data_IF_564669479892
#
_entry.id   IF_564669479892
#
_cell.length_a   1.000
_cell.length_b   1.000
_cell.length_c   1.000
_cell.angle_alpha   90.00
_cell.angle_beta   90.00
_cell.angle_gamma   90.00
#
_symmetry.space_group_name_H-M   'P 1'
#
loop_
_entity.id
_entity.type
_entity.pdbx_description
1 polymer ?
#
# COMPACT_ATOMS: atom_id res chain seq x y z
N UNK A 1 -35.73 21.82 24.67
CA UNK A 1 -36.70 20.65 24.27
C UNK A 1 -36.01 19.74 23.08
N UNK A 2 -35.22 18.94 23.34
CA UNK A 2 -34.53 17.75 22.53
C UNK A 2 -34.70 16.22 22.79
N UNK A 3 -35.48 15.99 23.12
CA UNK A 3 -35.81 14.61 23.35
C UNK A 3 -36.60 14.04 22.56
N UNK A 4 -36.48 12.65 22.25
CA UNK A 4 -37.55 11.58 21.45
C UNK A 4 -35.92 11.12 20.06
N UNK A 5 -34.97 10.45 19.83
CA UNK A 5 -34.83 10.02 19.78
C UNK A 5 -33.55 8.63 19.99
N UNK A 6 -33.79 8.19 21.31
CA UNK A 6 -33.16 7.20 21.46
C UNK A 6 -33.78 5.90 20.82
N UNK A 7 -33.34 4.98 19.62
CA UNK A 7 -33.33 3.54 19.76
C UNK A 7 -32.10 3.69 18.48
N UNK A 8 -30.79 3.84 18.82
CA UNK A 8 -30.37 3.22 18.19
C UNK A 8 -30.29 1.83 18.27
N UNK A 9 -30.91 1.25 17.56
CA UNK A 9 -31.65 -0.41 18.00
C UNK A 9 -30.09 -0.77 17.23
N UNK A 10 -28.98 -2.23 18.20
CA UNK A 10 -28.27 -2.64 17.91
C UNK A 10 -27.47 -2.80 16.66
N UNK A 11 -27.15 -2.10 16.28
CA UNK A 11 -26.27 -2.08 14.73
C UNK A 11 -25.00 -2.75 14.73
N UNK A 12 -25.41 -3.98 14.21
CA UNK A 12 -24.98 -5.19 13.76
C UNK A 12 -23.99 -4.36 12.97
N UNK A 13 -22.68 -4.62 13.22
CA UNK A 13 -21.53 -4.60 12.24
C UNK A 13 -21.17 -5.32 11.03
N UNK A 14 -21.70 -4.85 10.21
CA UNK A 14 -21.26 -5.78 8.72
C UNK A 14 -20.21 -6.14 8.49
N UNK A 15 -19.87 -7.51 7.81
CA UNK A 15 -18.81 -8.70 7.75
C UNK A 15 -18.43 -7.58 6.84
N UNK A 16 -17.19 -8.48 6.44
CA UNK A 16 -16.31 -6.95 5.12
C UNK A 16 -17.05 -7.20 3.73
N UNK A 17 -17.44 -8.84 3.48
CA UNK A 17 -18.23 -9.19 2.28
C UNK A 17 -19.65 -8.24 2.30
N UNK A 18 -20.43 -7.88 3.41
CA UNK A 18 -21.77 -7.15 3.56
C UNK A 18 -21.53 -5.78 3.19
N UNK A 19 -20.55 -5.32 3.36
CA UNK A 19 -20.37 -3.47 2.89
C UNK A 19 -20.99 -3.60 1.39
N UNK A 20 -21.71 -2.41 1.38
CA UNK A 20 -22.22 -2.24 -0.38
C UNK A 20 -20.76 -1.84 -0.97
N UNK A 21 -20.83 -1.86 -2.44
CA UNK A 21 -19.46 -1.98 -3.08
C UNK A 21 -18.99 -0.19 -2.98
N UNK A 22 -20.27 0.51 -3.41
CA UNK A 22 -20.33 2.05 -3.13
C UNK A 22 -19.55 2.54 -2.00
N UNK A 23 -19.47 1.98 -0.78
CA UNK A 23 -18.58 1.90 0.22
C UNK A 23 -17.54 1.41 0.55
N UNK A 24 -17.01 0.57 -0.89
CA UNK A 24 -15.73 0.51 -0.62
C UNK A 24 -14.91 1.38 -1.61
N UNK A 25 -13.49 1.00 -1.25
CA UNK A 25 -12.69 1.70 -2.09
C UNK A 25 -12.73 0.85 -3.50
N UNK A 26 -12.63 1.87 -4.07
CA UNK A 26 -11.99 1.17 -5.94
C UNK A 26 -10.90 1.06 -6.31
N UNK A 27 -10.22 -0.79 -5.43
CA UNK A 27 -8.97 -1.02 -5.51
C UNK A 27 -8.65 -1.03 -7.18
N UNK A 28 -9.28 -1.08 -8.09
CA UNK A 28 -9.07 -0.95 -9.15
C UNK A 28 -8.45 0.15 -9.61
N UNK A 29 -8.27 1.51 -9.24
CA UNK A 29 -7.45 2.04 -9.40
C UNK A 29 -6.02 1.86 -8.67
N UNK A 30 -5.61 1.29 -8.25
CA UNK A 30 -4.46 0.68 -7.42
C UNK A 30 -3.87 -0.25 -8.87
N UNK A 31 -4.47 -1.25 -9.19
CA UNK A 31 -4.54 -2.76 -9.98
C UNK A 31 -5.86 -2.81 -10.80
N UNK A 32 -6.12 -3.52 -11.47
CA UNK A 32 -6.60 -3.66 -12.35
C UNK A 32 -7.60 -4.75 -11.54
N UNK A 33 -6.29 -6.04 -11.95
CA UNK A 33 -7.10 -7.09 -11.09
C UNK A 33 -6.04 -7.61 -9.61
N UNK A 34 -6.25 -8.83 -9.03
CA UNK A 34 -6.03 -9.37 -7.58
C UNK A 34 -4.72 -9.91 -8.85
N UNK A 35 -4.57 -10.81 -10.07
CA UNK A 35 -3.80 -11.33 -10.86
C UNK A 35 -2.67 -10.20 -11.13
N UNK A 36 -3.05 -9.26 -11.95
CA UNK A 36 -2.07 -8.34 -11.97
C UNK A 36 -0.98 -7.68 -10.95
N UNK A 37 -1.92 -7.46 -9.13
CA UNK A 37 -0.86 -6.93 -8.04
C UNK A 37 -0.18 -8.27 -7.83
N UNK A 38 -0.65 -9.30 -7.89
CA UNK A 38 0.41 -10.93 -7.26
C UNK A 38 1.78 -10.95 -8.47
N UNK A 39 1.50 -10.58 -9.71
CA UNK A 39 2.71 -10.28 -11.09
C UNK A 39 3.61 -9.14 -10.61
N UNK A 40 2.92 -8.00 -10.30
CA UNK A 40 3.83 -7.12 -9.69
C UNK A 40 4.48 -7.09 -8.63
N UNK A 41 3.87 -7.29 -7.59
CA UNK A 41 4.58 -8.53 -6.26
C UNK A 41 5.70 -9.16 -6.12
N UNK A 42 5.37 -10.49 -6.98
CA UNK A 42 6.59 -11.65 -7.58
C UNK A 42 7.75 -10.61 -8.27
N UNK A 43 7.09 -10.06 -9.17
CA UNK A 43 8.87 -9.39 -10.00
C UNK A 43 9.03 -8.32 -9.24
N UNK A 44 8.74 -7.97 -7.88
CA UNK A 44 9.72 -6.90 -7.26
C UNK A 44 11.00 -7.57 -6.22
N UNK A 45 10.68 -9.04 -6.02
CA UNK A 45 11.61 -9.58 -4.76
C UNK A 45 12.95 -9.70 -5.40
N UNK A 46 12.88 -10.15 -6.82
CA UNK A 46 14.27 -9.54 -7.47
C UNK A 46 15.01 -8.54 -7.99
N UNK A 47 13.89 -7.51 -7.54
CA UNK A 47 14.61 -6.00 -7.50
C UNK A 47 15.06 -5.27 -6.45
N UNK A 48 14.73 -6.19 -4.71
CA UNK A 48 15.17 -5.79 -3.52
C UNK A 48 16.61 -5.44 -3.55
N UNK A 49 17.53 -6.58 -4.61
CA UNK A 49 19.02 -6.64 -4.61
C UNK A 49 19.35 -5.37 -5.18
N UNK A 50 18.90 -4.51 -5.79
CA UNK A 50 19.08 -3.29 -6.31
C UNK A 50 19.80 -2.34 -5.08
N UNK A 51 18.79 -2.44 -4.04
CA UNK A 51 18.78 -1.42 -2.93
C UNK A 51 19.85 -2.12 -1.87
N UNK A 52 20.04 -3.41 -1.41
CA UNK A 52 20.69 -4.31 -0.85
C UNK A 52 21.96 -4.30 -0.88
N UNK A 53 22.28 -3.93 -2.43
CA UNK A 53 23.90 -2.88 -2.91
C UNK A 53 24.49 -2.14 -1.91
N UNK A 54 23.50 -1.22 -1.50
CA UNK A 54 24.26 -0.08 -0.48
C UNK A 54 24.42 -0.53 0.79
N UNK A 55 24.25 -1.81 1.60
CA UNK A 55 24.40 -2.19 2.63
C UNK A 55 26.16 -2.17 3.11
N UNK A 56 25.87 -1.23 4.43
CA UNK A 56 27.66 -0.87 4.57
C UNK A 56 28.33 0.31 4.36
N UNK A 57 27.51 0.87 3.27
CA UNK A 57 28.28 1.69 2.58
C UNK A 57 27.36 2.86 2.72
N UNK A 58 26.22 3.58 3.18
CA UNK A 58 25.72 4.91 3.39
C UNK A 58 26.57 5.63 4.29
N UNK A 59 27.15 5.06 4.80
CA UNK A 59 28.75 5.98 5.15
C UNK A 59 29.55 6.48 4.64
N UNK A 60 29.68 6.38 3.01
CA UNK A 60 30.62 6.30 2.12
C UNK A 60 30.31 7.87 1.49
N UNK A 61 29.57 8.65 1.28
CA UNK A 61 29.13 10.05 1.80
C UNK A 61 27.61 10.51 0.96
N UNK A 62 27.13 11.51 1.40
CA UNK A 62 25.54 11.77 0.49
C UNK A 62 25.40 11.84 -0.72
N UNK A 63 26.46 11.42 -1.52
CA UNK A 63 26.14 10.87 -2.78
C UNK A 63 25.83 9.51 -2.93
N UNK A 64 26.55 8.54 -1.97
CA UNK A 64 26.02 7.18 -1.90
C UNK A 64 24.80 7.11 -1.43
N UNK A 65 24.52 7.54 0.31
CA UNK A 65 23.13 7.76 0.33
C UNK A 65 22.07 8.24 -0.40
N UNK A 66 22.09 9.33 -1.29
CA UNK A 66 21.09 10.17 -2.00
C UNK A 66 20.86 8.47 -3.01
N UNK A 67 21.66 7.98 -4.11
CA UNK A 67 21.53 6.41 -4.79
C UNK A 67 20.83 5.78 -4.27
N UNK A 68 21.06 5.54 -2.82
CA UNK A 68 20.14 4.62 -1.92
C UNK A 68 18.67 4.88 -1.56
N UNK A 69 18.76 6.21 -1.22
CA UNK A 69 17.43 6.52 -1.15
C UNK A 69 16.16 6.71 -2.19
N UNK A 70 17.31 6.88 -3.43
CA UNK A 70 16.50 7.08 -4.58
C UNK A 70 16.02 5.42 -5.21
N UNK A 71 16.67 4.80 -5.03
CA UNK A 71 17.08 3.08 -5.23
C UNK A 71 15.65 2.69 -4.54
N UNK A 72 15.34 2.96 -3.07
CA UNK A 72 14.65 2.40 -1.94
C UNK A 72 13.37 3.21 -2.69
N UNK A 73 12.93 4.17 -3.02
CA UNK A 73 11.70 5.33 -3.59
C UNK A 73 11.18 4.68 -4.68
N UNK A 74 11.87 4.92 -5.75
CA UNK A 74 12.04 4.00 -6.95
C UNK A 74 10.86 2.23 -6.84
N UNK A 75 11.67 1.62 -6.00
CA UNK A 75 11.56 0.15 -5.47
C UNK A 75 9.87 0.28 -4.88
N UNK A 76 9.88 1.07 -3.80
CA UNK A 76 8.80 1.43 -3.37
C UNK A 76 7.40 1.69 -3.97
N UNK A 77 7.39 2.76 -4.64
CA UNK A 77 6.24 3.34 -6.14
C UNK A 77 5.89 2.01 -6.65
N UNK A 78 6.94 1.29 -6.89
CA UNK A 78 6.42 -0.41 -7.66
C UNK A 78 5.34 -1.08 -7.08
N UNK A 79 5.55 -1.43 -5.86
CA UNK A 79 4.77 -2.27 -4.75
C UNK A 79 3.69 -1.57 -4.30
N UNK A 80 3.40 0.27 -3.86
CA UNK A 80 2.27 1.19 -3.80
C UNK A 80 2.21 2.10 -4.86
N UNK A 81 1.44 1.62 -6.54
CA UNK A 81 1.23 2.95 -6.88
C UNK A 81 0.11 3.92 -6.60
N UNK A 82 0.89 5.25 -6.97
CA UNK A 82 0.29 6.31 -6.25
C UNK A 82 -1.03 6.91 -6.82
#
# INVERSE_FOLDING_TARGET
>A
MWMEGAMVGMSRRLLRSEVPVEDTWRLADLFASVEEWERVLASVDAEIAGVARFRGRLGEGGAVLLECLEASDTLGRRVLPA
#
